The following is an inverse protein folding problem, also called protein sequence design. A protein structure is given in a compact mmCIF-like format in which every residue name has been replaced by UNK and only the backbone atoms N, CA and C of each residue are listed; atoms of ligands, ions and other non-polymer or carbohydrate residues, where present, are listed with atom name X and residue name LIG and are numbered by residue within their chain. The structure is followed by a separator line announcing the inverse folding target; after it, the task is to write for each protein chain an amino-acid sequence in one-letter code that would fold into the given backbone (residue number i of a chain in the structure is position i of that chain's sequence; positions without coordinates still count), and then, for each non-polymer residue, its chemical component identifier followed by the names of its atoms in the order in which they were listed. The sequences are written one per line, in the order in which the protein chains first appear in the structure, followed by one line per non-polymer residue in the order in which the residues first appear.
data_IF_264426354653
#
_entry.id   IF_264426354653
#
_cell.length_a   1.000
_cell.length_b   1.000
_cell.length_c   1.000
_cell.angle_alpha   90.00
_cell.angle_beta   90.00
_cell.angle_gamma   90.00
#
_symmetry.space_group_name_H-M   'P 1'
#
loop_
_entity.id
_entity.type
_entity.pdbx_description
1 polymer ?
#
# COMPACT_ATOMS: atom_id res chain seq x y z
N UNK A 1 35.58 10.52 -9.09
CA UNK A 1 34.66 11.26 -7.77
C UNK A 1 33.35 11.04 -9.05
N UNK A 2 32.18 10.56 -8.88
CA UNK A 2 31.46 10.44 -9.62
C UNK A 2 30.32 11.80 -8.90
N UNK A 3 30.07 12.49 -9.55
CA UNK A 3 29.15 13.23 -9.21
C UNK A 3 27.92 12.79 -9.36
N UNK A 4 27.35 12.59 -7.92
CA UNK A 4 26.19 12.56 -7.88
C UNK A 4 24.81 13.61 -8.87
N UNK A 5 24.39 13.21 -9.29
CA UNK A 5 23.30 14.05 -9.94
C UNK A 5 22.26 14.32 -8.96
N UNK A 6 22.16 15.98 -8.16
CA UNK A 6 21.11 16.09 -7.18
C UNK A 6 19.81 15.36 -7.91
N UNK A 7 19.33 14.92 -7.03
CA UNK A 7 17.47 14.14 -7.40
C UNK A 7 16.84 15.46 -7.40
N UNK A 8 16.03 15.48 -7.83
CA UNK A 8 15.08 16.74 -8.12
C UNK A 8 13.54 16.42 -7.33
N UNK A 9 13.17 17.86 -6.75
CA UNK A 9 12.50 17.44 -5.19
C UNK A 9 11.15 17.01 -5.82
N UNK A 10 10.84 17.44 -7.43
CA UNK A 10 9.61 16.62 -8.08
C UNK A 10 9.58 15.18 -8.22
N UNK A 11 10.56 14.65 -7.98
CA UNK A 11 10.62 12.66 -7.85
C UNK A 11 10.84 12.27 -6.88
N UNK A 12 10.84 13.36 -5.72
CA UNK A 12 10.86 12.46 -4.12
C UNK A 12 8.79 13.19 -3.43
N UNK A 13 8.34 14.27 -4.17
CA UNK A 13 7.31 14.80 -3.61
C UNK A 13 6.12 14.67 -4.57
N UNK A 14 5.24 13.94 -4.12
CA UNK A 14 3.89 13.38 -5.29
C UNK A 14 2.67 14.20 -4.08
N UNK A 15 1.94 14.64 -4.49
CA UNK A 15 1.03 15.80 -3.58
C UNK A 15 -0.04 15.23 -3.91
N UNK A 16 -1.55 15.14 -3.32
CA UNK A 16 -2.93 15.15 -4.18
C UNK A 16 -2.78 13.70 -4.89
N UNK A 17 -2.31 12.59 -3.83
CA UNK A 17 -2.48 11.22 -4.90
C UNK A 17 -3.86 11.22 -4.50
N UNK A 18 -4.76 11.37 -3.52
CA UNK A 18 -5.92 11.23 -3.39
C UNK A 18 -7.42 11.92 -4.08
N UNK A 19 -7.12 12.65 -4.88
CA UNK A 19 -7.27 13.99 -5.85
C UNK A 19 -8.36 13.36 -6.88
N UNK A 20 -8.29 12.11 -7.14
CA UNK A 20 -9.22 11.75 -8.61
C UNK A 20 -9.82 10.27 -8.27
N UNK A 21 -11.10 10.14 -8.64
CA UNK A 21 -11.55 9.36 -8.40
C UNK A 21 -11.38 8.30 -9.58
N UNK A 22 -11.46 6.98 -9.33
CA UNK A 22 -10.91 6.07 -10.62
C UNK A 22 -9.47 5.83 -9.48
N UNK A 23 -8.71 4.50 -10.36
CA UNK A 23 -7.33 4.21 -10.35
C UNK A 23 -6.15 5.04 -10.67
N UNK A 24 -5.58 5.06 -10.08
CA UNK A 24 -4.55 6.06 -10.18
C UNK A 24 -3.09 5.51 -10.04
N UNK A 25 -2.03 5.66 -10.59
CA UNK A 25 -0.84 5.24 -9.70
C UNK A 25 -0.17 6.32 -9.73
N UNK A 26 0.23 6.90 -8.80
CA UNK A 26 0.87 8.29 -8.60
C UNK A 26 2.22 8.36 -8.77
N UNK A 27 2.79 7.08 -8.21
CA UNK A 27 4.21 7.54 -8.27
C UNK A 27 4.75 5.64 -8.71
N UNK A 28 5.77 5.73 -9.68
CA UNK A 28 6.37 4.69 -10.49
C UNK A 28 7.48 5.07 -10.56
N UNK A 29 8.54 3.51 -10.65
CA UNK A 29 9.80 3.75 -11.37
C UNK A 29 9.90 4.88 -12.24
N UNK A 30 9.27 5.10 -13.22
CA UNK A 30 9.36 6.22 -14.33
C UNK A 30 8.89 7.38 -13.94
N UNK A 31 8.53 7.70 -12.99
CA UNK A 31 8.20 9.17 -12.39
C UNK A 31 8.67 9.41 -11.37
N UNK A 32 9.87 8.43 -10.39
CA UNK A 32 9.81 8.67 -9.14
C UNK A 32 11.44 8.16 -9.06
N UNK A 33 11.98 8.56 -7.92
CA UNK A 33 13.50 7.60 -7.66
C UNK A 33 13.44 5.84 -7.45
N UNK A 34 12.17 5.99 -7.16
CA UNK A 34 11.76 3.99 -6.75
C UNK A 34 11.99 3.23 -8.13
N UNK A 35 12.81 2.17 -7.39
CA UNK A 35 13.27 1.11 -8.48
C UNK A 35 12.56 -0.04 -8.79
N UNK A 36 11.90 0.13 -7.80
CA UNK A 36 10.82 -1.50 -7.79
C UNK A 36 9.24 -0.90 -7.57
N UNK A 37 9.45 -0.71 -6.71
CA UNK A 37 7.90 -0.06 -5.57
C UNK A 37 7.48 0.81 -6.26
N UNK A 38 5.89 0.77 -6.88
CA UNK A 38 5.10 1.54 -7.49
C UNK A 38 3.69 1.87 -6.11
N UNK A 39 3.22 3.01 -6.21
CA UNK A 39 1.90 3.54 -4.98
C UNK A 39 0.88 4.30 -6.18
N UNK A 40 -0.31 3.72 -5.67
CA UNK A 40 -1.53 4.58 -6.58
C UNK A 40 -2.59 4.16 -5.53
N UNK A 41 -3.81 5.01 -5.88
CA UNK A 41 -4.88 4.92 -5.13
C UNK A 41 -5.67 4.12 -5.69
N UNK A 42 -6.89 3.52 -5.32
CA UNK A 42 -8.40 3.26 -6.24
C UNK A 42 -9.32 4.31 -5.22
N UNK A 43 -10.04 4.92 -5.95
CA UNK A 43 -11.24 6.30 -5.23
C UNK A 43 -12.64 5.77 -5.90
N UNK A 44 -13.26 4.58 -5.36
CA UNK A 44 -14.57 4.60 -6.22
C UNK A 44 -15.70 5.29 -5.39
N UNK A 45 -16.95 5.94 -5.94
CA UNK A 45 -18.39 6.49 -5.18
C UNK A 45 -19.48 6.14 -6.01
N UNK A 46 -20.45 6.12 -5.52
CA UNK A 46 -21.95 5.92 -6.39
C UNK A 46 -21.75 5.99 -8.02
N UNK A 47 -20.84 7.22 -8.45
CA UNK A 47 -21.54 7.73 -9.74
C UNK A 47 -20.07 6.87 -10.28
N UNK A 48 -18.77 6.69 -10.12
CA UNK A 48 -18.41 5.78 -10.27
C UNK A 48 -17.27 4.48 -9.36
N UNK A 49 -18.29 3.97 -9.28
CA UNK A 49 -18.42 2.30 -8.64
C UNK A 49 -17.76 1.30 -9.42
N UNK A 50 -16.59 1.28 -10.39
CA UNK A 50 -16.33 0.18 -10.81
C UNK A 50 -15.00 0.33 -11.25
N UNK A 51 -13.86 -0.28 -10.96
CA UNK A 51 -12.49 -0.55 -11.85
C UNK A 51 -11.77 -1.78 -11.95
N UNK A 52 -11.81 -1.74 -13.18
CA UNK A 52 -10.54 -3.43 -13.56
C UNK A 52 -9.21 -3.27 -14.47
N UNK A 53 -8.59 -3.64 -13.71
CA UNK A 53 -6.87 -3.80 -14.12
C UNK A 53 -6.29 -5.08 -14.19
N UNK A 54 -4.99 -5.66 -15.04
CA UNK A 54 -4.37 -6.54 -14.90
C UNK A 54 -3.00 -5.60 -14.19
N UNK A 55 -2.73 -6.61 -12.75
CA UNK A 55 -0.98 -6.37 -12.27
C UNK A 55 -0.37 -6.79 -13.04
N UNK A 56 -0.11 -7.65 -14.10
CA UNK A 56 0.91 -8.00 -14.94
C UNK A 56 2.24 -8.81 -14.36
N UNK A 57 3.29 -8.46 -14.28
CA UNK A 57 4.18 -9.32 -13.79
C UNK A 57 4.52 -8.82 -12.27
N UNK A 58 3.23 -8.20 -11.72
CA UNK A 58 4.05 -7.14 -10.45
C UNK A 58 2.84 -7.86 -9.07
N UNK A 59 3.40 -7.92 -7.98
CA UNK A 59 2.14 -8.51 -7.19
C UNK A 59 1.90 -6.99 -6.35
N UNK A 60 0.34 -7.24 -6.39
CA UNK A 60 0.05 -6.10 -5.39
C UNK A 60 -0.70 -6.23 -4.40
N UNK A 61 -0.51 -5.20 -3.51
CA UNK A 61 -1.34 -5.22 -2.27
C UNK A 61 -2.34 -4.02 -2.17
N UNK A 62 -3.57 -4.18 -1.52
CA UNK A 62 -4.56 -3.09 -1.37
C UNK A 62 -4.64 -3.15 -0.07
N UNK A 63 -4.61 -1.72 0.74
CA UNK A 63 -5.22 -1.27 1.84
C UNK A 63 -6.22 -0.89 2.00
N UNK A 64 -7.67 -0.96 2.41
CA UNK A 64 -8.72 0.18 2.39
C UNK A 64 -8.78 0.69 3.58
N UNK A 65 -8.55 2.50 3.05
CA UNK A 65 -8.26 3.42 3.86
C UNK A 65 -9.62 4.27 4.19
N UNK A 66 -10.52 3.93 3.69
CA UNK A 66 -11.62 4.62 4.03
C UNK A 66 -12.90 3.64 3.49
N UNK A 67 -13.82 3.87 3.62
CA UNK A 67 -15.17 2.93 3.36
C UNK A 67 -15.12 1.46 3.24
N UNK A 68 -16.18 1.11 2.26
CA UNK A 68 -15.71 -0.12 1.78
C UNK A 68 -15.80 -1.04 0.64
N UNK A 69 -15.21 -1.96 0.23
CA UNK A 69 -15.04 -2.24 -1.18
C UNK A 69 -15.05 -4.28 -1.53
N UNK A 70 -15.14 -4.25 -2.42
CA UNK A 70 -15.25 -5.72 -3.39
C UNK A 70 -14.44 -5.93 -4.21
N UNK A 71 -13.19 -6.94 -3.68
CA UNK A 71 -11.74 -6.90 -4.81
C UNK A 71 -12.38 -8.77 -5.03
N UNK A 72 -12.78 -8.09 -6.86
CA UNK A 72 -12.80 -9.79 -7.34
C UNK A 72 -11.23 -9.95 -8.56
N UNK A 73 -11.44 -11.74 -7.78
CA UNK A 73 -9.99 -12.17 -8.49
C UNK A 73 -10.47 -13.74 -8.78
N UNK A 74 -10.60 -14.06 -10.18
CA UNK A 74 -9.99 -15.06 -10.26
C UNK A 74 -11.86 -15.81 -9.95
N UNK A 75 -12.83 -15.35 -10.44
CA UNK A 75 -14.53 -15.45 -9.98
C UNK A 75 -14.52 -15.26 -8.79
N UNK A 76 -13.70 -15.17 -7.63
CA UNK A 76 -13.75 -14.79 -5.84
C UNK A 76 -14.05 -13.89 -5.78
N UNK A 77 -14.77 -13.35 -4.81
CA UNK A 77 -15.25 -12.15 -3.86
C UNK A 77 -14.92 -11.78 -2.19
N UNK A 78 -13.92 -10.42 -2.50
CA UNK A 78 -13.27 -10.48 -0.87
C UNK A 78 -14.16 -9.03 -0.88
N UNK A 79 -14.47 -9.15 0.03
CA UNK A 79 -15.36 -7.47 0.21
C UNK A 79 -14.35 -7.05 1.94
N UNK A 80 -13.85 -6.22 1.64
CA UNK A 80 -12.61 -5.42 2.62
C UNK A 80 -13.70 -4.13 3.04
N UNK A 81 -13.20 -4.44 4.43
CA UNK A 81 -13.77 -3.08 5.20
C UNK A 81 -12.18 -2.11 5.53
N UNK A 82 -12.43 -1.09 6.40
CA UNK A 82 -11.23 -0.15 6.77
C UNK A 82 -10.27 -0.88 7.55
N UNK A 83 -9.07 -0.65 6.93
CA UNK A 83 -7.56 -1.39 7.24
C UNK A 83 -7.73 -2.91 7.25
N UNK A 84 -8.44 -3.19 6.90
CA UNK A 84 -8.33 -4.65 5.56
C UNK A 84 -7.01 -4.52 4.37
N UNK A 85 -6.57 -5.65 4.41
CA UNK A 85 -5.55 -5.53 3.44
C UNK A 85 -5.92 -6.90 2.08
N UNK A 86 -5.34 -7.16 1.21
CA UNK A 86 -5.45 -7.82 0.44
C UNK A 86 -4.45 -8.21 -0.30
N UNK A 87 -3.26 -9.53 -0.29
CA UNK A 87 -2.17 -9.54 -1.25
C UNK A 87 -2.38 -10.87 -2.52
N UNK A 88 -2.25 -9.94 -3.63
CA UNK A 88 -2.65 -9.93 -4.80
C UNK A 88 -1.42 -10.66 -6.23
N UNK A 89 -1.55 -11.89 -5.99
CA UNK A 89 -0.04 -12.72 -6.84
C UNK A 89 -0.19 -11.74 -8.44
N UNK A 90 0.99 -11.57 -8.72
CA UNK A 90 1.13 -11.30 -10.19
C UNK A 90 0.34 -12.17 -11.03
N UNK A 91 -0.04 -11.69 -12.02
CA UNK A 91 -0.64 -12.19 -13.44
C UNK A 91 -2.07 -12.47 -13.16
N UNK A 92 -2.82 -11.38 -12.55
CA UNK A 92 -3.66 -11.48 -11.52
C UNK A 92 -4.86 -10.33 -12.81
N UNK A 93 -6.26 -11.09 -13.21
CA UNK A 93 -6.94 -10.03 -13.46
C UNK A 93 -7.78 -9.62 -12.08
N UNK A 94 -8.29 -8.02 -11.63
CA UNK A 94 -8.51 -7.85 -10.74
C UNK A 94 -9.56 -6.63 -11.36
N UNK A 95 -10.86 -6.72 -10.64
CA UNK A 95 -11.76 -5.90 -10.54
C UNK A 95 -12.12 -5.38 -8.75
N UNK A 96 -12.08 -4.14 -8.71
CA UNK A 96 -12.75 -3.44 -7.75
C UNK A 96 -13.91 -2.71 -7.72
N UNK A 97 -14.91 -2.99 -6.61
CA UNK A 97 -16.09 -2.21 -6.78
C UNK A 97 -16.75 -1.58 -5.52
N UNK A 98 -17.58 -0.81 -5.35
CA UNK A 98 -18.56 -0.42 -4.25
C UNK A 98 -20.01 -0.47 -4.45
N UNK A 99 -20.58 -0.24 -3.18
CA UNK A 99 -21.59 0.28 -3.10
C UNK A 99 -22.40 2.09 -2.99
N UNK A 100 -21.38 2.30 -2.44
CA UNK A 100 -21.34 3.56 -1.49
C UNK A 100 -20.11 4.03 -2.20
N UNK A 101 -18.68 4.56 -1.29
CA UNK A 101 -17.50 4.94 -1.69
C UNK A 101 -16.67 3.82 -0.91
N UNK A 102 -15.32 4.02 -1.25
CA UNK A 102 -13.93 3.10 -1.00
C UNK A 102 -12.84 4.08 -1.51
N UNK A 103 -12.12 3.64 -0.49
CA UNK A 103 -10.30 4.44 -0.94
C UNK A 103 -9.37 3.26 -0.50
N UNK A 104 -9.01 2.81 -1.65
CA UNK A 104 -7.92 1.61 -1.40
C UNK A 104 -6.87 2.48 -1.63
N UNK A 105 -5.22 2.39 -1.01
CA UNK A 105 -4.10 2.72 -1.25
C UNK A 105 -3.54 1.60 -2.09
N UNK A 106 -2.90 1.60 -3.34
CA UNK A 106 -2.26 0.35 -3.95
C UNK A 106 -0.83 0.54 -4.37
N UNK A 107 0.00 -0.43 -3.69
CA UNK A 107 1.43 -0.65 -3.53
C UNK A 107 1.78 -2.07 -5.01
N UNK A 108 2.79 -1.67 -5.18
CA UNK A 108 3.04 -3.20 -6.30
C UNK A 108 4.25 -3.08 -6.43
N UNK A 109 4.97 -4.07 -7.09
CA UNK A 109 6.41 -4.69 -7.14
C UNK A 109 6.41 -5.58 -7.93
N UNK A 110 7.37 -5.02 -9.26
CA UNK A 110 7.88 -6.68 -10.08
C UNK A 110 8.48 -8.22 -9.07
N UNK A 111 7.74 -8.90 -10.11
CA UNK A 111 7.78 -10.30 -8.88
C UNK A 111 8.63 -11.23 -10.15
N UNK A 112 9.13 -12.42 -9.66
CA UNK A 112 9.79 -13.40 -10.68
C UNK A 112 8.57 -15.00 -10.42
N UNK A 113 8.26 -14.74 -8.57
CA UNK A 113 7.86 -15.62 -8.39
C UNK A 113 6.22 -15.91 -8.34
N UNK A 114 5.37 -16.41 -8.12
CA UNK A 114 3.72 -16.45 -8.04
C UNK A 114 3.18 -16.99 -6.48
N UNK A 115 3.22 -15.84 -5.87
CA UNK A 115 2.56 -16.10 -4.49
C UNK A 115 1.07 -16.40 -4.41
N UNK A 116 0.40 -17.12 -2.86
CA UNK A 116 -0.98 -17.55 -2.97
C UNK A 116 -1.23 -16.07 -2.28
N UNK A 117 -3.00 -15.96 -2.96
CA UNK A 117 -3.67 -14.86 -2.37
C UNK A 117 -3.76 -14.60 -1.35
N UNK A 118 -3.90 -13.81 -0.02
CA UNK A 118 -4.44 -13.49 0.91
C UNK A 118 -5.04 -12.42 1.61
N UNK A 119 -6.13 -12.84 2.44
CA UNK A 119 -6.69 -11.55 2.84
C UNK A 119 -6.29 -11.43 4.50
N UNK A 120 -5.86 -9.95 4.83
CA UNK A 120 -5.32 -9.56 6.01
C UNK A 120 -6.68 -8.98 6.57
N UNK A 121 -7.00 -9.57 7.67
CA UNK A 121 -8.39 -9.07 8.42
C UNK A 121 -7.61 -8.09 9.71
N UNK A 122 -7.99 -6.62 9.54
CA UNK A 122 -8.03 -5.84 10.44
C UNK A 122 -7.80 -5.74 12.00
N UNK A 123 -9.32 -6.82 12.34
CA UNK A 123 -10.07 -7.57 13.11
C UNK A 123 -8.96 -8.45 13.95
N UNK A 124 -8.34 -8.82 13.29
CA UNK A 124 -7.00 -10.23 13.40
C UNK A 124 -5.69 -9.46 13.89
N UNK A 125 -5.25 -8.32 13.30
CA UNK A 125 -3.88 -7.54 13.31
C UNK A 125 -4.10 -6.68 14.42
N UNK A 126 -5.66 -6.25 14.94
CA UNK A 126 -5.49 -5.56 16.35
C UNK A 126 -5.31 -5.98 17.49
N UNK A 127 -5.70 -7.53 17.46
CA UNK A 127 -5.06 -8.62 18.55
C UNK A 127 -4.17 -9.16 18.74
N UNK A 128 -3.40 -8.64 17.88
CA UNK A 128 -1.79 -9.62 17.43
C UNK A 128 -0.65 -9.05 18.05
N UNK A 129 -0.29 -8.75 18.86
CA UNK A 129 0.91 -7.47 19.36
C UNK A 129 2.72 -7.78 18.90
N UNK A 130 2.60 -8.80 17.70
CA UNK A 130 3.37 -8.99 16.70
C UNK A 130 2.76 -8.35 15.56
N UNK A 131 1.72 -7.67 15.16
CA UNK A 131 1.68 -7.18 13.82
C UNK A 131 0.98 -5.41 14.69
N UNK A 132 0.44 -5.50 15.59
CA UNK A 132 0.39 -4.20 15.88
C UNK A 132 0.86 -3.70 17.54
N UNK A 133 1.94 -2.94 17.67
CA UNK A 133 2.51 -2.38 18.27
C UNK A 133 2.65 -0.89 18.69
N UNK A 134 3.82 -0.46 19.44
CA UNK A 134 3.70 1.13 20.22
C UNK A 134 5.22 1.07 20.01
N UNK A 135 5.67 2.00 19.09
CA UNK A 135 7.22 2.38 19.22
C UNK A 135 7.78 3.30 19.21
N UNK A 136 8.80 4.05 19.49
CA UNK A 136 9.28 5.26 19.38
C UNK A 136 9.04 5.88 21.60
N UNK A 137 10.10 7.33 21.58
CA UNK A 137 10.28 7.58 22.79
C UNK A 137 9.05 8.70 22.73
N UNK A 138 8.85 9.70 23.83
CA UNK A 138 8.54 10.68 24.07
C UNK A 138 8.61 12.10 22.47
N UNK A 139 7.48 12.19 21.55
CA UNK A 139 7.87 13.24 20.57
C UNK A 139 7.96 12.18 19.15
N UNK A 140 8.29 10.82 19.52
CA UNK A 140 8.21 10.26 18.43
C UNK A 140 7.39 8.48 18.41
N UNK A 141 6.73 8.80 19.15
CA UNK A 141 5.48 7.62 19.84
C UNK A 141 4.55 7.37 18.21
N UNK A 142 4.46 6.40 18.20
CA UNK A 142 3.49 6.03 16.93
C UNK A 142 2.88 4.56 17.78
N UNK A 143 2.19 3.95 16.91
CA UNK A 143 1.41 2.98 16.52
C UNK A 143 1.87 2.30 15.55
N UNK A 144 2.74 1.38 14.95
CA UNK A 144 2.29 0.57 13.72
C UNK A 144 1.13 -0.44 13.67
N UNK A 145 1.14 -0.69 12.44
CA UNK A 145 -0.34 -1.60 12.41
C UNK A 145 0.32 -2.46 11.01
N UNK A 146 1.07 -3.28 11.05
CA UNK A 146 1.56 -4.50 10.07
C UNK A 146 0.59 -5.13 9.67
N UNK A 147 0.59 -5.25 7.89
CA UNK A 147 -0.84 -6.07 7.73
C UNK A 147 0.14 -7.03 6.53
N UNK A 148 0.77 -6.50 5.76
CA UNK A 148 1.62 -7.58 4.60
C UNK A 148 3.11 -7.57 5.09
N UNK A 149 3.32 -8.75 5.93
CA UNK A 149 4.81 -9.36 6.46
C UNK A 149 5.07 -10.53 6.40
N UNK A 150 5.25 -10.85 7.74
CA UNK A 150 5.64 -12.49 7.95
C UNK A 150 4.40 -13.41 7.75
N UNK A 151 3.03 -12.29 8.27
CA UNK A 151 1.95 -13.37 7.97
C UNK A 151 1.13 -13.68 6.00
N UNK A 152 2.61 -13.20 5.47
CA UNK A 152 1.72 -13.09 3.57
C UNK A 152 2.92 -13.47 3.19
N UNK A 153 2.55 -14.63 2.68
CA UNK A 153 3.96 -15.25 1.65
C UNK A 153 4.09 -14.19 0.37
N UNK A 154 4.71 -13.11 0.44
CA UNK A 154 4.85 -12.35 -0.70
C UNK A 154 6.08 -12.01 -1.33
N UNK A 155 6.37 -12.06 -2.70
CA UNK A 155 7.72 -11.58 -3.02
C UNK A 155 8.60 -10.57 -2.85
N UNK A 156 8.22 -9.41 -2.46
CA UNK A 156 8.77 -8.26 -2.10
C UNK A 156 7.81 -7.10 -1.01
N UNK A 157 6.91 -7.47 -1.28
CA UNK A 157 5.87 -6.08 -0.30
C UNK A 157 5.88 -6.59 1.00
N UNK A 158 6.44 -5.35 2.02
CA UNK A 158 5.72 -5.34 3.09
C UNK A 158 4.65 -3.90 3.33
N UNK A 159 3.70 -4.00 3.92
CA UNK A 159 2.93 -2.79 3.80
C UNK A 159 2.01 -2.95 5.47
N UNK A 160 1.85 -1.84 5.88
CA UNK A 160 0.54 -1.65 7.07
C UNK A 160 0.20 -0.03 6.98
N UNK A 161 0.72 0.51 7.91
CA UNK A 161 0.04 1.81 8.11
C UNK A 161 0.77 2.53 9.49
N UNK A 162 1.19 3.50 9.92
CA UNK A 162 1.55 4.18 11.30
C UNK A 162 0.58 5.05 11.42
N UNK A 163 -0.37 5.08 12.85
CA UNK A 163 -0.63 6.43 13.58
C UNK A 163 0.34 7.01 14.57
N UNK A 164 0.12 8.29 14.12
CA UNK A 164 0.90 9.32 15.50
C UNK A 164 0.18 9.77 15.43
N UNK A 165 0.64 10.60 17.45
CA UNK A 165 -0.40 12.10 17.61
C UNK A 165 0.29 13.01 16.90
N UNK A 166 -0.45 14.05 16.68
CA UNK A 166 0.16 15.91 16.29
C UNK A 166 1.58 16.21 16.64
N UNK A 167 2.44 16.41 16.25
CA UNK A 167 3.24 16.68 16.94
C UNK A 167 4.57 15.88 16.83
N UNK A 168 4.14 14.74 17.13
CA UNK A 168 4.97 13.61 17.19
C UNK A 168 5.72 13.41 15.58
N UNK A 169 6.97 12.77 15.57
CA UNK A 169 7.63 12.33 14.70
C UNK A 169 7.33 10.49 14.47
N UNK A 170 7.07 10.82 13.22
CA UNK A 170 6.70 9.09 13.04
C UNK A 170 7.54 8.43 12.78
N UNK A 171 9.25 8.68 12.39
CA UNK A 171 10.59 7.91 12.89
C UNK A 171 11.83 8.90 13.07
N UNK A 172 12.57 8.61 13.91
CA UNK A 172 13.23 9.59 14.93
C UNK A 172 14.74 8.59 15.07
N UNK A 173 15.56 8.88 14.50
CA UNK A 173 16.11 10.02 13.80
C UNK A 173 15.09 9.76 12.44
N UNK A 174 15.07 10.78 11.45
CA UNK A 174 14.89 10.98 10.48
C UNK A 174 15.97 9.87 9.42
N UNK A 175 15.53 8.99 9.09
CA UNK A 175 16.18 8.14 7.63
C UNK A 175 15.74 7.25 6.85
N UNK A 176 16.26 6.79 5.59
CA UNK A 176 16.02 5.91 4.60
C UNK A 176 16.37 4.31 4.22
N UNK A 177 15.79 3.53 4.10
CA UNK A 177 16.33 2.37 4.32
C UNK A 177 16.84 2.23 2.32
N UNK A 178 17.36 2.75 1.89
CA UNK A 178 17.71 3.30 0.63
C UNK A 178 18.73 1.74 -0.22
N UNK A 179 19.45 1.36 0.67
CA UNK A 179 20.12 0.00 0.44
C UNK A 179 19.35 -1.18 0.20
N UNK A 180 18.48 -1.85 0.90
CA UNK A 180 17.43 -3.03 0.67
C UNK A 180 16.32 -2.79 0.47
N UNK A 181 15.93 -2.06 0.79
CA UNK A 181 14.31 -1.62 0.92
C UNK A 181 14.42 -0.48 0.16
N UNK A 182 12.78 -0.20 -0.09
CA UNK A 182 12.83 1.19 -0.87
C UNK A 182 11.39 1.52 -0.16
N UNK A 183 11.36 2.49 0.03
CA UNK A 183 9.99 3.11 1.28
C UNK A 183 9.36 4.25 0.65
N UNK A 184 7.92 4.02 0.87
CA UNK A 184 7.00 5.16 0.58
C UNK A 184 6.03 5.61 1.62
#
# INVERSE_FOLDING_TARGET
MSTQSAVSIEKMVFRKTNAQTGRHLAVTPANSTMRHLSYGRIILDAANPFVSFSNGTQETGLICLAGNGTVKIAGNEYNLGQFDAIYIPRDSAIEVLTKTAVDFAEFSAGVKGKYPLKVVRYADVAKDPGMKFVAGNPGSRRELNVLIANNVVAGRLIAGFTSSDPGNWTCWPPHEHAKILEEM
#
